data_IF_454411751810
#
_entry.id   IF_454411751810
#
_cell.length_a   1.000
_cell.length_b   1.000
_cell.length_c   1.000
_cell.angle_alpha   90.00
_cell.angle_beta   90.00
_cell.angle_gamma   90.00
#
_symmetry.space_group_name_H-M   'P 1'
#
loop_
_entity.id
_entity.type
_entity.pdbx_description
1 polymer ?
#
# COMPACT_ATOMS: atom_id res chain seq x y z
N UNK A 1 -13.42 -18.49 -8.32
CA UNK A 1 -13.21 -19.01 -7.02
C UNK A 1 -12.02 -19.68 -7.10
N UNK A 2 -11.29 -20.65 -7.85
CA UNK A 2 -10.08 -20.41 -7.98
C UNK A 2 -8.88 -19.73 -7.86
N UNK A 3 -7.62 -20.33 -7.08
CA UNK A 3 -6.94 -18.74 -7.21
C UNK A 3 -7.43 -17.88 -5.95
N UNK A 4 -7.48 -18.23 -4.71
CA UNK A 4 -7.68 -17.55 -3.64
C UNK A 4 -5.86 -17.37 -2.91
N UNK A 5 -5.44 -16.11 -2.87
CA UNK A 5 -4.03 -15.48 -2.59
C UNK A 5 -3.93 -15.46 -1.11
N UNK A 6 -5.02 -16.41 -0.32
CA UNK A 6 -5.18 -15.69 1.24
C UNK A 6 -4.16 -16.35 2.01
N UNK A 7 -3.62 -17.80 1.30
CA UNK A 7 -2.66 -18.32 1.71
C UNK A 7 -1.39 -17.72 1.88
N UNK A 8 -0.86 -17.34 0.49
CA UNK A 8 0.75 -16.54 0.61
C UNK A 8 0.62 -15.27 0.93
N UNK A 9 -0.43 -14.52 1.15
CA UNK A 9 -0.54 -13.37 1.71
C UNK A 9 -0.58 -13.37 2.92
N UNK A 10 -0.98 -14.85 3.91
CA UNK A 10 -0.60 -14.94 5.21
C UNK A 10 1.00 -15.10 5.44
N UNK A 11 1.30 -15.69 4.39
CA UNK A 11 3.13 -16.18 4.39
C UNK A 11 3.79 -15.26 4.52
N UNK A 12 3.26 -14.10 3.78
CA UNK A 12 4.50 -13.03 3.78
C UNK A 12 3.84 -11.80 5.10
N UNK A 13 2.85 -11.90 5.28
CA UNK A 13 2.48 -11.06 6.33
C UNK A 13 3.08 -11.66 7.70
N UNK A 14 3.32 -13.24 7.76
CA UNK A 14 4.13 -13.76 8.76
C UNK A 14 5.61 -13.10 8.67
N UNK A 15 6.15 -13.48 7.50
CA UNK A 15 7.57 -13.17 7.45
C UNK A 15 7.98 -11.77 7.57
N UNK A 16 6.85 -10.89 6.74
CA UNK A 16 7.10 -9.08 7.28
C UNK A 16 7.47 -8.98 8.60
N UNK A 17 6.02 -9.44 9.38
CA UNK A 17 5.98 -8.75 10.76
C UNK A 17 7.55 -9.47 11.87
N UNK A 18 7.86 -11.08 11.10
CA UNK A 18 8.71 -11.52 11.86
C UNK A 18 10.46 -10.29 12.05
N UNK A 19 10.42 -10.09 10.56
CA UNK A 19 11.16 -8.94 10.01
C UNK A 19 11.19 -7.42 11.00
N UNK A 20 10.45 -6.87 11.16
CA UNK A 20 9.91 -6.03 11.60
C UNK A 20 10.28 -6.03 13.47
N UNK A 21 9.95 -7.35 13.80
CA UNK A 21 9.96 -7.90 15.25
C UNK A 21 11.56 -7.68 15.50
N UNK A 22 12.31 -8.55 14.57
CA UNK A 22 13.85 -8.97 14.35
C UNK A 22 14.62 -7.23 14.52
N UNK A 23 13.94 -6.29 13.55
CA UNK A 23 14.66 -4.67 13.37
C UNK A 23 14.15 -4.01 14.02
N UNK A 24 13.14 -4.41 15.27
CA UNK A 24 12.83 -3.95 16.46
C UNK A 24 13.62 -4.27 17.82
N UNK A 25 13.76 -5.34 18.00
CA UNK A 25 15.25 -5.98 19.01
C UNK A 25 16.51 -5.60 18.85
N UNK A 26 16.84 -5.65 17.41
CA UNK A 26 18.35 -5.03 17.26
C UNK A 26 18.29 -3.57 17.41
N UNK A 27 17.37 -2.82 17.37
CA UNK A 27 16.78 -1.35 17.60
C UNK A 27 17.18 -0.81 19.00
N UNK A 28 16.57 -1.92 19.72
CA UNK A 28 16.84 -1.95 21.15
C UNK A 28 17.61 -2.34 21.99
N UNK A 29 18.54 -3.04 21.31
CA UNK A 29 19.67 -3.55 21.65
C UNK A 29 21.19 -2.42 21.16
N UNK A 30 20.94 -1.71 20.37
CA UNK A 30 21.56 -0.35 19.87
C UNK A 30 21.45 0.62 20.54
N UNK A 31 20.08 1.08 20.98
CA UNK A 31 20.31 2.32 21.95
C UNK A 31 20.50 1.52 23.32
N UNK A 32 20.84 0.58 23.59
CA UNK A 32 21.07 0.09 25.04
C UNK A 32 22.56 0.24 25.09
N UNK A 33 23.19 0.19 23.82
CA UNK A 33 24.71 0.33 23.16
C UNK A 33 24.90 1.29 23.46
N UNK A 34 24.25 2.05 23.06
CA UNK A 34 24.48 3.86 22.93
C UNK A 34 24.25 4.19 24.56
N UNK A 35 23.48 4.20 24.90
CA UNK A 35 23.38 4.39 26.59
C UNK A 35 24.57 3.61 27.49
N UNK A 36 24.90 2.56 27.39
CA UNK A 36 26.31 2.09 27.85
C UNK A 36 27.48 3.40 27.34
N UNK A 37 28.05 3.26 25.82
CA UNK A 37 28.74 4.41 25.56
C UNK A 37 28.69 5.67 26.59
N UNK A 38 27.61 6.66 26.64
CA UNK A 38 27.45 7.50 27.01
C UNK A 38 27.54 7.67 28.43
N UNK A 39 27.33 6.56 29.28
CA UNK A 39 27.74 6.07 30.91
C UNK A 39 29.50 6.23 30.75
N UNK A 40 29.80 5.64 29.64
CA UNK A 40 30.96 5.34 29.99
C UNK A 40 31.97 6.18 29.96
N UNK A 41 31.60 7.31 29.59
CA UNK A 41 32.12 9.03 28.89
C UNK A 41 33.48 8.90 28.36
N UNK A 42 33.79 7.48 27.25
CA UNK A 42 34.98 7.73 26.66
C UNK A 42 34.28 7.55 25.36
N UNK A 43 33.52 8.90 25.21
CA UNK A 43 33.31 9.09 23.54
C UNK A 43 33.35 10.22 23.19
N UNK A 44 33.47 10.20 21.53
CA UNK A 44 33.40 11.43 21.20
C UNK A 44 32.12 12.00 20.70
N UNK A 45 32.17 13.48 20.60
CA UNK A 45 30.80 14.46 20.88
C UNK A 45 30.46 14.29 19.13
N UNK A 46 31.47 14.27 17.77
CA UNK A 46 31.00 13.84 16.75
C UNK A 46 30.34 11.91 16.41
N UNK A 47 30.97 10.94 17.02
CA UNK A 47 30.49 9.50 17.50
C UNK A 47 29.27 9.53 17.92
N UNK A 48 28.63 10.33 19.09
CA UNK A 48 27.56 10.39 19.67
C UNK A 48 26.47 10.91 18.70
N UNK A 49 26.66 12.08 18.01
CA UNK A 49 25.96 12.44 17.46
C UNK A 49 25.76 11.78 16.10
N UNK A 50 26.66 11.06 15.32
CA UNK A 50 26.44 10.45 14.06
C UNK A 50 25.22 9.27 14.62
N UNK A 51 25.96 8.10 15.84
CA UNK A 51 25.40 7.15 16.50
C UNK A 51 23.65 7.22 16.49
N UNK A 52 23.69 8.49 17.32
CA UNK A 52 22.24 8.77 17.37
C UNK A 52 21.23 9.28 16.49
N UNK A 53 21.91 9.73 15.29
CA UNK A 53 21.39 10.21 14.01
C UNK A 53 20.80 9.17 13.59
N UNK A 54 21.52 8.10 13.32
CA UNK A 54 21.00 6.93 12.72
C UNK A 54 20.70 6.34 13.48
N UNK A 55 20.51 5.86 14.61
CA UNK A 55 19.41 5.75 15.28
C UNK A 55 17.99 6.00 15.27
N UNK A 56 17.77 7.28 15.27
CA UNK A 56 16.34 8.02 15.02
C UNK A 56 16.37 7.49 13.74
N UNK A 57 16.93 8.07 12.12
CA UNK A 57 16.77 7.56 10.90
C UNK A 57 15.72 5.86 10.54
N UNK A 58 16.39 5.05 11.59
CA UNK A 58 16.19 3.65 11.55
C UNK A 58 14.96 3.51 12.07
N UNK A 59 15.11 4.11 13.89
CA UNK A 59 13.67 4.33 14.29
C UNK A 59 12.39 4.74 13.48
N UNK A 60 12.82 5.89 12.56
CA UNK A 60 11.56 6.35 11.74
C UNK A 60 11.29 5.30 10.46
N UNK A 61 12.39 4.88 9.77
CA UNK A 61 11.75 3.76 9.11
C UNK A 61 11.63 3.01 9.22
N UNK A 62 11.62 2.43 10.17
CA UNK A 62 10.86 0.89 11.05
C UNK A 62 9.44 1.59 11.15
N UNK A 63 9.45 2.64 12.00
CA UNK A 63 7.62 3.24 12.16
C UNK A 63 7.36 2.94 11.03
N UNK A 64 7.66 4.03 10.13
CA UNK A 64 6.57 4.30 8.34
C UNK A 64 6.55 2.73 8.07
N UNK A 65 7.85 1.66 7.72
CA UNK A 65 7.35 0.31 7.56
C UNK A 65 6.06 -0.43 8.56
N UNK A 66 6.45 -0.29 9.88
CA UNK A 66 5.12 -0.98 10.28
C UNK A 66 3.87 -0.19 9.90
N UNK A 67 3.39 0.99 10.00
CA UNK A 67 2.58 1.81 9.70
C UNK A 67 1.91 1.35 8.34
N UNK A 68 2.83 0.84 7.80
CA UNK A 68 2.11 0.65 5.83
C UNK A 68 2.11 -0.78 6.12
N UNK A 69 2.58 -1.58 6.72
CA UNK A 69 1.96 -2.89 6.85
C UNK A 69 0.91 -3.09 7.67
N UNK A 70 0.49 -2.28 8.75
CA UNK A 70 -1.07 -1.75 9.79
C UNK A 70 -2.23 -1.61 8.49
N UNK A 71 -1.59 -0.46 7.53
CA UNK A 71 -2.72 -0.19 6.94
C UNK A 71 -3.16 -1.31 5.32
N UNK A 72 -2.41 -2.13 5.51
CA UNK A 72 -2.43 -3.08 4.24
C UNK A 72 -3.04 -4.05 4.52
N UNK A 73 -2.96 -4.30 5.93
CA UNK A 73 -3.60 -5.47 6.94
C UNK A 73 -5.04 -5.42 7.06
N UNK A 74 -5.30 -3.67 7.32
CA UNK A 74 -6.32 -2.72 7.87
C UNK A 74 -7.15 -3.15 6.64
N UNK A 75 -6.78 -2.29 5.37
CA UNK A 75 -7.31 -2.88 4.14
C UNK A 75 -7.93 -3.82 3.58
N UNK A 76 -7.19 -5.17 3.95
CA UNK A 76 -7.30 -6.89 4.01
C UNK A 76 -8.36 -7.09 4.67
N UNK A 77 -8.69 -6.40 5.65
CA UNK A 77 -9.63 -7.10 6.85
C UNK A 77 -10.96 -6.34 6.38
N UNK A 78 -10.69 -5.27 5.92
CA UNK A 78 -12.07 -4.23 5.21
C UNK A 78 -12.58 -5.14 3.84
N UNK A 79 -11.72 -5.25 3.32
CA UNK A 79 -12.61 -6.03 2.16
C UNK A 79 -12.85 -7.24 2.33
N UNK A 80 -12.51 -8.09 3.00
CA UNK A 80 -12.45 -9.32 3.57
C UNK A 80 -14.17 -9.13 4.15
N UNK A 81 -14.19 -8.25 4.89
CA UNK A 81 -15.81 -8.24 5.71
C UNK A 81 -16.63 -8.00 4.75
N UNK A 82 -16.47 -7.02 4.01
CA UNK A 82 -17.68 -6.36 2.70
C UNK A 82 -17.68 -7.67 1.83
N UNK A 83 -16.79 -8.24 1.67
CA UNK A 83 -16.84 -9.50 1.25
C UNK A 83 -18.15 -10.45 1.37
N UNK A 84 -17.82 -10.65 2.80
CA UNK A 84 -18.53 -11.90 3.73
C UNK A 84 -20.12 -10.73 3.74
N UNK A 85 -19.88 -9.51 3.49
CA UNK A 85 -21.42 -8.79 4.02
C UNK A 85 -22.26 -8.95 2.65
N UNK A 86 -21.72 -8.94 1.76
CA UNK A 86 -22.21 -9.31 -0.04
C UNK A 86 -22.64 -11.00 0.16
N UNK A 87 -21.90 -11.56 0.81
CA UNK A 87 -22.50 -12.76 0.42
C UNK A 87 -23.27 -13.42 1.19
N UNK A 88 -23.67 -12.61 2.81
CA UNK A 88 -24.58 -12.80 3.57
C UNK A 88 -26.25 -12.17 3.04
N UNK A 89 -25.61 -11.23 2.32
CA UNK A 89 -27.22 -10.49 1.57
C UNK A 89 -27.45 -11.53 0.48
N UNK A 90 -26.66 -12.07 -0.34
CA UNK A 90 -27.07 -13.26 -1.58
C UNK A 90 -27.09 -14.48 -0.91
N UNK A 91 -26.82 -14.81 0.28
CA UNK A 91 -26.79 -16.22 0.37
C UNK A 91 -27.87 -16.58 1.60
N UNK A 92 -28.76 -15.00 1.88
CA UNK A 92 -29.74 -15.10 3.06
C UNK A 92 -31.13 -15.04 1.84
N UNK A 93 -31.30 -14.74 0.41
CA UNK A 93 -32.13 -14.49 0.00
C UNK A 93 -32.32 -15.92 -0.96
N UNK A 94 -31.53 -16.77 -1.01
CA UNK A 94 -31.69 -18.16 -2.19
C UNK A 94 -32.70 -18.84 -1.00
N UNK A 95 -32.62 -18.94 0.33
CA UNK A 95 -33.31 -19.44 1.16
C UNK A 95 -34.66 -18.87 1.53
N UNK A 96 -35.12 -17.42 0.98
CA UNK A 96 -36.33 -16.87 1.06
C UNK A 96 -37.14 -17.01 0.08
N UNK A 97 -36.93 -17.07 -1.35
CA UNK A 97 -37.62 -17.22 -2.41
C UNK A 97 -37.84 -18.41 -3.07
N UNK A 98 -38.74 -19.74 -2.69
CA UNK A 98 -38.94 -20.45 -3.35
C UNK A 98 -40.35 -19.73 -4.39
N UNK A 99 -39.92 -19.26 -5.63
CA UNK A 99 -41.19 -18.63 -5.57
C UNK A 99 -42.14 -19.49 -6.49
N UNK A 100 -41.80 -20.60 -6.75
CA UNK A 100 -42.49 -21.25 -7.48
C UNK A 100 -43.59 -22.42 -6.49
N UNK A 101 -43.89 -22.19 -5.21
CA UNK A 101 -44.41 -22.96 -4.27
C UNK A 101 -45.94 -21.99 -4.09
N UNK A 102 -45.92 -20.40 -4.06
CA UNK A 102 -46.77 -19.74 -3.70
C UNK A 102 -48.23 -19.21 -4.66
N UNK A 103 -49.31 -20.37 -4.72
CA UNK A 103 -50.61 -19.93 -5.50
C UNK A 103 -50.31 -20.03 -6.92
N UNK A 104 -50.84 -21.08 -7.77
CA UNK A 104 -52.11 -21.20 -8.81
C UNK A 104 -53.11 -21.95 -8.72
N UNK A 105 -54.01 -21.17 -7.57
CA UNK A 105 -55.59 -21.74 -7.33
C UNK A 105 -56.15 -21.85 -8.90
N UNK A 106 -57.09 -22.91 -8.83
CA UNK A 106 -57.52 -22.86 -10.30
C UNK A 106 -58.57 -22.06 -10.82
N UNK A 107 -58.09 -21.20 -11.70
CA UNK A 107 -59.13 -19.70 -12.00
C UNK A 107 -59.29 -20.27 -13.57
N UNK A 108 -60.46 -20.64 -13.33
CA UNK A 108 -60.61 -20.72 -15.23
C UNK A 108 -61.02 -19.41 -15.62
N UNK A 109 -60.02 -18.40 -16.41
CA UNK A 109 -60.38 -17.57 -16.91
C UNK A 109 -59.48 -17.66 -18.30
N UNK A 110 -60.39 -17.35 -19.65
CA UNK A 110 -59.23 -17.57 -20.80
C UNK A 110 -58.95 -16.37 -21.42
N UNK A 111 -57.79 -16.64 -22.04
CA UNK A 111 -56.75 -15.67 -22.40
C UNK A 111 -57.31 -14.74 -23.35
N UNK A 112 -56.94 -13.37 -23.99
CA UNK A 112 -57.64 -12.05 -24.26
C UNK A 112 -57.76 -12.15 -26.13
N UNK A 113 -57.14 -13.68 -26.76
CA UNK A 113 -57.12 -13.15 -28.24
C UNK A 113 -58.15 -14.57 -28.41
N UNK A 114 -59.17 -15.00 -27.68
CA UNK A 114 -60.38 -15.47 -28.31
C UNK A 114 -61.34 -14.97 -29.10
N UNK A 115 -61.28 -14.80 -30.60
CA UNK A 115 -62.08 -14.31 -31.75
C UNK A 115 -62.93 -15.01 -31.73
N UNK A 116 -64.40 -14.60 -31.06
CA UNK A 116 -65.50 -15.14 -31.90
C UNK A 116 -65.98 -14.31 -33.20
N UNK A 117 -66.17 -15.45 -34.39
CA UNK A 117 -66.26 -14.78 -35.47
C UNK A 117 -67.38 -16.11 -36.22
N UNK A 118 -68.30 -15.99 -35.99
CA UNK A 118 -69.32 -16.44 -36.37
C UNK A 118 -70.67 -15.79 -37.27
N UNK A 119 -70.41 -14.86 -38.20
CA UNK A 119 -72.14 -14.37 -38.41
C UNK A 119 -71.65 -13.81 -39.64
N UNK A 120 -73.25 -13.94 -40.58
CA UNK A 120 -72.78 -14.23 -41.82
C UNK A 120 -73.08 -12.99 -42.56
N UNK A 121 -72.83 -12.24 -43.85
CA UNK A 121 -73.44 -11.59 -44.69
C UNK A 121 -73.38 -9.75 -45.05
N UNK A 122 -72.49 -9.60 -45.93
CA UNK A 122 -73.02 -8.69 -47.25
C UNK A 122 -72.64 -7.55 -47.34
N UNK A 123 -71.99 -7.20 -49.16
CA UNK A 123 -71.79 -6.52 -49.32
C UNK A 123 -70.31 -5.98 -49.91
N UNK A 124 -70.10 -5.53 -51.21
CA UNK A 124 -68.93 -5.44 -51.93
C UNK A 124 -69.21 -3.67 -51.89
N UNK A 125 -67.72 -3.13 -52.87
CA UNK A 125 -66.70 -3.11 -53.42
C UNK A 125 -65.83 -1.96 -53.24
N UNK A 126 -64.90 -2.46 -53.78
CA UNK A 126 -63.48 -1.65 -54.76
C UNK A 126 -62.16 -0.34 -53.82
N UNK A 127 -61.43 0.07 -53.53
CA UNK A 127 -60.51 -0.87 -55.25
C UNK A 127 -59.03 -0.27 -54.80
N UNK A 128 -58.16 -0.61 -55.49
CA UNK A 128 -56.58 -0.54 -55.43
C UNK A 128 -56.34 0.13 -56.23
N UNK A 129 -54.62 0.61 -56.22
CA UNK A 129 -53.56 -0.08 -56.57
C UNK A 129 -51.94 0.37 -55.92
N UNK A 130 -50.72 0.38 -56.05
CA UNK A 130 -50.02 -0.44 -55.53
C UNK A 130 -48.48 -0.59 -55.23
N UNK A 131 -47.54 -1.42 -55.03
CA UNK A 131 -46.10 -0.93 -55.31
C UNK A 131 -45.74 -1.42 -53.15
N UNK A 132 -44.78 -2.42 -52.79
CA UNK A 132 -43.91 -3.42 -53.85
C UNK A 132 -42.87 -4.15 -52.74
N UNK A 133 -42.50 -5.54 -53.09
CA UNK A 133 -41.67 -6.01 -52.73
C UNK A 133 -41.85 -7.12 -51.00
N UNK A 134 -42.05 -8.14 -51.18
CA UNK A 134 -41.89 -9.46 -50.98
C UNK A 134 -40.61 -9.30 -50.30
N UNK A 135 -39.93 -9.58 -48.72
CA UNK A 135 -39.07 -10.55 -48.62
C UNK A 135 -39.05 -11.36 -46.94
N UNK A 136 -39.77 -13.09 -47.41
CA UNK A 136 -39.39 -13.55 -46.56
C UNK A 136 -38.62 -14.19 -45.55
N UNK A 137 -38.34 -14.49 -44.10
CA UNK A 137 -37.73 -14.91 -43.42
C UNK A 137 -38.64 -16.09 -42.40
N UNK A 138 -39.32 -16.86 -43.06
CA UNK A 138 -39.71 -18.03 -41.99
C UNK A 138 -39.01 -18.79 -41.40
N UNK A 139 -38.76 -18.09 -40.12
CA UNK A 139 -38.25 -19.05 -39.01
C UNK A 139 -39.19 -20.34 -38.52
N UNK A 140 -38.96 -21.56 -38.49
CA UNK A 140 -40.19 -22.03 -38.48
C UNK A 140 -39.48 -22.17 -36.43
N UNK A 141 -40.76 -22.25 -36.21
CA UNK A 141 -40.49 -21.89 -34.37
C UNK A 141 -41.32 -23.63 -34.37
N UNK A 142 -40.61 -24.96 -34.26
CA UNK A 142 -40.85 -25.96 -33.59
C UNK A 142 -41.34 -25.91 -31.84
N UNK A 143 -43.07 -26.45 -32.17
CA UNK A 143 -43.37 -26.53 -30.79
C UNK A 143 -42.54 -27.78 -30.13
N UNK A 144 -42.17 -27.57 -28.77
CA UNK A 144 -41.60 -28.58 -28.23
C UNK A 144 -42.93 -29.01 -27.50
N UNK A 145 -42.80 -30.95 -27.83
CA UNK A 145 -43.36 -31.23 -26.42
C UNK A 145 -43.01 -31.53 -25.66
N UNK A 146 -44.26 -31.61 -24.40
CA UNK A 146 -44.59 -31.18 -23.37
C UNK A 146 -43.69 -32.76 -22.77
N UNK A 147 -42.76 -32.47 -21.78
CA UNK A 147 -42.08 -33.35 -21.34
C UNK A 147 -41.61 -32.31 -19.95
N UNK A 148 -42.75 -32.36 -18.99
CA UNK A 148 -42.22 -32.01 -17.49
C UNK A 148 -41.38 -32.77 -16.46
N UNK A 149 -39.87 -31.90 -16.64
CA UNK A 149 -39.03 -32.13 -15.68
C UNK A 149 -39.39 -32.27 -14.31
N UNK A 150 -39.12 -33.27 -13.91
CA UNK A 150 -39.66 -33.95 -12.73
C UNK A 150 -39.08 -33.02 -11.69
N UNK A 151 -39.59 -32.32 -11.07
CA UNK A 151 -39.31 -31.31 -9.64
C UNK A 151 -37.99 -32.26 -8.75
N UNK A 152 -37.92 -33.50 -8.62
CA UNK A 152 -36.73 -34.19 -7.93
C UNK A 152 -35.42 -33.71 -8.46
N UNK A 153 -35.14 -33.62 -9.74
CA UNK A 153 -34.14 -33.82 -9.81
C UNK A 153 -33.06 -32.53 -9.92
N UNK A 154 -33.72 -31.33 -9.24
CA UNK A 154 -33.67 -29.67 -8.78
C UNK A 154 -33.05 -30.31 -7.11
N UNK A 155 -33.77 -30.87 -6.37
CA UNK A 155 -33.75 -30.70 -5.18
C UNK A 155 -32.46 -31.34 -4.71
N UNK A 156 -31.86 -32.50 -5.25
CA UNK A 156 -30.41 -33.05 -5.43
C UNK A 156 -29.02 -32.11 -5.37
N UNK A 157 -29.37 -31.25 -6.27
CA UNK A 157 -28.33 -30.30 -6.79
C UNK A 157 -28.15 -29.18 -5.33
N UNK A 158 -29.00 -28.48 -4.68
CA UNK A 158 -28.58 -27.41 -3.59
C UNK A 158 -27.96 -28.11 -2.66
N UNK A 159 -28.06 -29.53 -2.06
CA UNK A 159 -27.59 -30.17 -1.11
C UNK A 159 -25.87 -30.58 -1.24
N UNK A 160 -25.48 -30.42 -2.46
CA UNK A 160 -24.43 -31.07 -2.71
C UNK A 160 -22.66 -29.48 -2.99
N UNK A 161 -23.21 -28.05 -2.93
CA UNK A 161 -22.34 -27.36 -3.30
C UNK A 161 -22.13 -26.67 -1.38
N UNK A 162 -22.76 -27.49 -0.32
CA UNK A 162 -22.57 -26.73 0.89
C UNK A 162 -21.20 -27.50 1.63
N UNK A 163 -20.56 -28.78 1.28
CA UNK A 163 -19.74 -28.95 2.06
C UNK A 163 -18.17 -28.03 2.09
N UNK A 164 -17.78 -27.93 0.27
CA UNK A 164 -16.75 -27.12 0.39
C UNK A 164 -16.89 -25.65 0.54
N UNK A 165 -17.88 -25.11 0.74
CA UNK A 165 -18.11 -23.77 0.75
C UNK A 165 -17.97 -23.56 2.76
N UNK A 166 -18.83 -24.48 3.62
CA UNK A 166 -17.82 -24.14 4.74
C UNK A 166 -16.52 -23.92 5.00
N UNK A 167 -15.86 -25.07 4.57
CA UNK A 167 -14.44 -24.82 4.60
C UNK A 167 -13.58 -23.86 4.51
N UNK A 168 -14.28 -23.16 3.09
CA UNK A 168 -13.79 -21.47 2.80
C UNK A 168 -14.06 -20.77 3.87
N UNK A 169 -15.30 -20.76 4.89
CA UNK A 169 -15.55 -19.72 5.49
C UNK A 169 -14.69 -19.79 6.67
N UNK A 170 -14.40 -21.03 7.30
CA UNK A 170 -13.57 -21.40 8.37
C UNK A 170 -12.15 -20.83 8.57
N UNK A 171 -11.40 -21.22 7.04
CA UNK A 171 -10.18 -20.99 6.67
C UNK A 171 -9.97 -19.06 6.34
N UNK A 172 -10.91 -18.73 6.28
CA UNK A 172 -10.66 -17.16 6.04
C UNK A 172 -11.14 -16.53 7.56
N UNK A 173 -12.00 -17.05 8.79
CA UNK A 173 -12.35 -16.74 9.73
C UNK A 173 -11.23 -16.38 10.42
N UNK A 174 -10.06 -18.50 10.40
CA UNK A 174 -9.07 -18.07 10.88
C UNK A 174 -8.06 -17.20 10.66
N UNK A 175 -7.85 -16.81 9.33
CA UNK A 175 -6.96 -15.72 8.63
C UNK A 175 -7.14 -14.41 9.02
N UNK A 176 -8.43 -14.03 9.06
CA UNK A 176 -8.83 -12.60 9.81
C UNK A 176 -8.57 -12.75 11.43
N UNK A 177 -8.33 -13.79 11.83
CA UNK A 177 -7.91 -13.74 13.72
C UNK A 177 -6.40 -13.77 13.61
N UNK A 178 -5.78 -14.05 12.89
CA UNK A 178 -4.22 -13.83 12.57
C UNK A 178 -3.90 -12.39 12.05
N UNK A 179 -4.31 -12.03 11.42
CA UNK A 179 -4.33 -9.92 10.37
C UNK A 179 -4.59 -9.68 12.19
N UNK A 180 -5.57 -9.90 12.99
CA UNK A 180 -5.98 -8.78 14.00
C UNK A 180 -4.88 -8.94 15.12
N UNK A 181 -4.70 -10.13 15.23
CA UNK A 181 -3.32 -10.64 16.25
C UNK A 181 -2.01 -9.93 15.89
N UNK A 182 -1.68 -10.07 14.06
CA UNK A 182 -0.60 -9.10 13.78
C UNK A 182 -0.80 -7.57 14.04
N UNK A 183 -2.41 -7.20 13.53
CA UNK A 183 -2.34 -5.37 13.56
C UNK A 183 -2.05 -5.18 15.28
N UNK A 184 -2.46 -5.95 16.37
CA UNK A 184 -2.55 -5.49 18.02
C UNK A 184 -0.77 -5.59 17.99
N UNK A 185 -0.42 -6.49 17.44
CA UNK A 185 1.22 -6.56 18.08
C UNK A 185 2.24 -5.56 17.13
N UNK A 186 1.71 -5.28 15.58
CA UNK A 186 2.04 -4.16 15.08
C UNK A 186 1.62 -2.96 16.01
N UNK A 187 0.93 -2.45 16.63
CA UNK A 187 0.21 -1.26 17.24
C UNK A 187 1.43 -1.52 18.79
N UNK A 188 1.68 -2.49 19.45
CA UNK A 188 2.39 -2.89 20.30
C UNK A 188 3.62 -1.63 19.72
N UNK A 189 4.38 -2.97 18.72
CA UNK A 189 5.90 -2.30 18.39
C UNK A 189 5.90 -0.56 17.93
N UNK A 190 4.68 -0.23 17.54
CA UNK A 190 4.54 1.28 16.96
C UNK A 190 4.50 1.97 17.54
N UNK A 191 3.60 1.74 19.08
CA UNK A 191 3.82 2.74 20.12
C UNK A 191 4.80 2.63 21.25
N UNK A 192 6.22 1.80 21.07
CA UNK A 192 7.13 1.53 21.46
C UNK A 192 8.25 2.01 20.78
N UNK A 193 7.87 2.48 19.82
CA UNK A 193 8.94 3.38 18.45
C UNK A 193 8.92 4.54 18.88
N UNK A 194 7.37 5.06 19.25
CA UNK A 194 6.35 6.56 19.03
C UNK A 194 7.08 6.89 20.51
N UNK A 195 6.95 6.02 21.60
CA UNK A 195 7.50 6.46 22.99
C UNK A 195 9.27 6.55 22.53
N UNK A 196 10.19 5.51 22.58
CA UNK A 196 11.44 5.64 22.09
C UNK A 196 11.45 7.14 21.45
N UNK A 197 11.17 7.54 20.10
CA UNK A 197 11.14 8.87 19.50
C UNK A 197 10.81 9.93 20.51
N UNK A 198 9.88 10.37 21.30
CA UNK A 198 9.47 10.59 21.69
C UNK A 198 10.07 11.00 23.23
N UNK A 199 10.72 9.87 23.79
CA UNK A 199 11.73 10.39 25.19
C UNK A 199 13.22 10.98 24.86
N UNK A 200 13.59 10.74 23.37
CA UNK A 200 14.79 11.32 22.80
C UNK A 200 14.87 12.88 22.44
N UNK A 201 13.54 13.45 22.65
CA UNK A 201 13.75 14.99 22.49
C UNK A 201 12.93 15.00 20.98
N UNK A 202 12.39 16.13 20.60
CA UNK A 202 11.66 16.32 19.46
C UNK A 202 12.36 16.87 18.18
N UNK A 203 13.32 15.95 17.95
CA UNK A 203 14.16 15.97 16.10
C UNK A 203 13.60 15.47 15.53
N UNK A 204 12.12 16.05 15.60
CA UNK A 204 11.56 16.29 14.26
C UNK A 204 12.44 16.34 12.77
N UNK A 205 12.88 15.30 12.36
CA UNK A 205 13.67 15.29 11.02
C UNK A 205 14.38 16.58 10.72
N UNK A 206 15.17 16.57 10.98
CA UNK A 206 16.07 17.82 10.95
C UNK A 206 17.59 17.45 9.85
N UNK A 207 17.05 16.91 8.95
CA UNK A 207 18.17 16.89 7.72
C UNK A 207 18.99 18.05 7.51
N UNK A 208 18.43 19.23 8.42
CA UNK A 208 18.95 20.54 8.47
C UNK A 208 20.27 20.55 9.53
N UNK A 209 20.35 19.69 10.29
CA UNK A 209 21.16 20.18 10.95
C UNK A 209 23.32 19.65 10.84
N UNK A 210 22.80 18.64 10.17
CA UNK A 210 24.10 17.96 9.46
C UNK A 210 24.32 19.13 8.46
N UNK A 211 23.53 19.94 7.99
CA UNK A 211 24.02 21.00 6.69
C UNK A 211 24.53 22.31 7.26
N UNK A 212 24.21 22.63 9.25
CA UNK A 212 24.68 23.64 9.49
C UNK A 212 26.07 23.54 10.15
N UNK A 213 26.41 22.14 10.28
CA UNK A 213 27.92 21.50 11.11
C UNK A 213 28.43 21.71 9.96
N UNK A 214 28.00 21.01 8.24
CA UNK A 214 28.81 21.03 7.56
C UNK A 214 29.33 22.28 7.13
N UNK A 215 28.56 23.29 7.40
CA UNK A 215 29.18 25.17 7.19
C UNK A 215 29.84 25.09 7.54
N UNK A 216 29.81 25.11 9.17
CA UNK A 216 30.79 25.55 10.37
C UNK A 216 32.28 24.75 9.70
N UNK A 217 32.14 23.74 9.82
CA UNK A 217 33.47 22.85 9.33
C UNK A 217 33.92 23.76 8.35
N UNK A 218 33.28 24.39 6.89
CA UNK A 218 33.56 24.65 5.56
C UNK A 218 34.04 26.12 5.66
N UNK A 219 33.25 27.12 6.83
CA UNK A 219 33.88 27.88 7.10
C UNK A 219 35.04 28.03 7.75
N UNK A 220 35.50 27.27 9.24
CA UNK A 220 36.65 27.12 9.36
C UNK A 220 37.37 26.27 8.83
N UNK A 221 37.37 25.36 7.57
CA UNK A 221 38.24 25.25 6.70
C UNK A 221 38.79 26.63 5.93
N UNK A 222 37.41 27.23 5.51
CA UNK A 222 38.13 28.43 4.77
C UNK A 222 38.92 29.67 5.28
N UNK A 223 38.60 29.78 6.42
CA UNK A 223 39.55 30.36 7.61
C UNK A 223 40.48 30.26 7.51
N UNK A 224 40.95 28.95 7.88
CA UNK A 224 42.13 28.39 7.71
C UNK A 224 43.32 28.32 6.24
N UNK A 225 42.20 28.33 5.33
CA UNK A 225 43.03 28.84 4.31
C UNK A 225 43.42 30.33 3.87
N UNK A 226 42.40 31.02 4.25
CA UNK A 226 42.52 32.35 4.28
C UNK A 226 44.48 32.74 5.13
N UNK A 227 43.89 32.26 6.17
CA UNK A 227 44.86 32.58 7.13
C UNK A 227 46.08 31.97 7.00
N UNK A 228 46.47 30.65 5.80
CA UNK A 228 47.41 30.23 5.40
C UNK A 228 47.94 31.41 4.16
N UNK A 229 46.89 31.74 3.13
CA UNK A 229 47.16 32.52 1.89
C UNK A 229 47.71 33.69 2.55
N UNK A 230 47.23 34.45 4.04
CA UNK A 230 47.56 35.83 3.96
C UNK A 230 49.39 35.40 4.50
N UNK A 231 49.43 34.49 4.83
CA UNK A 231 50.82 33.34 5.17
C UNK A 231 51.76 33.98 4.38
N UNK A 232 51.26 33.29 3.58
CA UNK A 232 52.34 33.16 2.25
C UNK A 232 52.67 34.28 1.89
N UNK A 233 51.59 35.48 1.14
CA UNK A 233 51.55 36.79 0.64
C UNK A 233 52.51 37.61 1.51
N UNK A 234 52.07 37.33 2.87
CA UNK A 234 52.91 38.28 3.47
C UNK A 234 55.10 38.14 3.32
N UNK A 235 55.23 36.62 3.40
CA UNK A 235 56.28 36.05 3.31
C UNK A 235 56.78 36.46 2.06
N UNK A 236 56.06 36.44 0.76
CA UNK A 236 56.98 36.82 -0.61
C UNK A 236 56.75 38.44 -0.72
N UNK A 237 56.40 39.01 0.32
CA UNK A 237 56.70 40.32 0.40
C UNK A 237 57.96 41.11 1.37
N UNK A 238 57.95 39.95 1.99
CA UNK A 238 59.11 40.04 2.99
C UNK A 238 60.24 39.84 1.85
N UNK A 239 59.86 38.36 1.30
CA UNK A 239 61.25 38.07 0.41
C UNK A 239 61.58 38.98 -0.73
N UNK A 240 60.51 39.50 -0.86
CA UNK A 240 60.92 40.96 -2.20
C UNK A 240 61.70 42.35 -1.51
N UNK A 241 61.29 42.70 -0.34
CA UNK A 241 62.24 43.65 0.20
C UNK A 241 63.41 43.36 0.70
N UNK A 242 63.72 42.50 1.17
CA UNK A 242 65.25 41.86 1.36
C UNK A 242 65.92 41.40 0.24
N UNK A 243 65.12 40.72 -1.03
CA UNK A 243 66.06 40.81 -2.12
C UNK A 243 66.20 42.34 -2.93
N UNK A 244 65.53 43.09 -2.79
CA UNK A 244 66.03 44.75 -3.22
C UNK A 244 66.99 45.29 -2.46
N UNK A 245 66.88 45.01 -1.30
CA UNK A 245 68.73 45.53 -0.09
C UNK A 245 69.59 44.86 -0.70
N UNK A 246 69.42 43.32 -1.00
CA UNK A 246 70.81 43.06 -1.31
C UNK A 246 71.26 43.18 -2.76
N UNK A 247 70.32 43.72 -3.73
CA UNK A 247 70.60 43.97 -4.88
C UNK A 247 71.65 45.43 -4.76
N UNK A 248 70.72 46.36 -4.26
CA UNK A 248 70.77 47.78 -3.49
C UNK A 248 72.69 48.01 -3.48
N UNK A 249 72.49 47.05 -2.29
CA UNK A 249 74.22 46.55 -1.72
C UNK A 249 74.92 46.28 -2.86
N UNK A 250 74.42 45.45 -4.04
CA UNK A 250 75.16 44.75 -4.94
C UNK A 250 75.85 45.78 -5.63
N UNK A 251 74.81 46.81 -6.10
CA UNK A 251 74.97 48.07 -7.01
C UNK A 251 75.93 48.64 -6.85
N UNK A 252 75.89 48.70 -4.93
CA UNK A 252 76.61 49.94 -4.39
C UNK A 252 77.85 49.23 -4.28
N UNK A 253 78.61 48.47 -4.15
CA UNK A 253 79.45 47.59 -4.37
C UNK A 253 80.15 47.41 -5.20
N UNK A 254 79.73 47.04 -6.43
CA UNK A 254 80.32 47.26 -7.84
C UNK A 254 80.34 48.86 -8.20
N UNK A 255 80.35 49.71 -7.78
CA UNK A 255 79.86 50.77 -8.22
C UNK A 255 81.50 51.58 -7.43
N UNK A 256 81.39 51.03 -6.15
CA UNK A 256 82.37 52.21 -5.54
C UNK A 256 83.26 51.63 -4.70
N UNK A 257 83.39 49.86 -5.16
CA UNK A 257 84.55 48.90 -4.53
C UNK A 257 85.18 48.44 -5.87
N UNK A 258 84.68 48.18 -6.72
CA UNK A 258 85.33 47.70 -7.82
C UNK A 258 85.53 48.60 -8.85
#
# INVERSE_FOLDING_TARGET
MFNDPTMEIQELTVLIKNDITALNTALTDLQTIQNMEIADGNYSEDRLVHSTTVCDDLKSKLMSATKRLQDVLTTRTENIKAHENRKQIFSTNVSRENPFLRHAKPMTEPPPWSNPSNAFANSQPSALPPNGVQVGNQLRRRPAVDNTPSQHMEMSMLQQVNPRQENYTESRAVALHNVESTISELGGIFTHLATMVAEQGELAIRIDDNMDESLNNVENARGALLRNLNRISSNRWLMMKIFAVMIFFLVVFILFVA
#
